data_IF_669623418989
#
_entry.id   IF_669623418989
#
_cell.length_a   1.000
_cell.length_b   1.000
_cell.length_c   1.000
_cell.angle_alpha   90.00
_cell.angle_beta   90.00
_cell.angle_gamma   90.00
#
_symmetry.space_group_name_H-M   'P 1'
#
loop_
_entity.id
_entity.type
_entity.pdbx_description
1 polymer ?
#
# COMPACT_ATOMS: atom_id res chain seq x y z
N UNK A 1 -11.58 -32.34 4.90
CA UNK A 1 -12.00 -31.35 5.19
C UNK A 1 -13.41 -30.85 4.25
N UNK A 2 -14.41 -31.10 4.59
CA UNK A 2 -15.84 -30.72 3.43
C UNK A 2 -15.97 -29.29 3.29
N UNK A 3 -15.70 -28.61 2.26
CA UNK A 3 -15.68 -27.19 2.04
C UNK A 3 -17.34 -26.95 2.91
N UNK A 4 -17.71 -26.06 4.04
CA UNK A 4 -18.86 -25.25 4.32
C UNK A 4 -19.13 -24.02 2.82
N UNK A 5 -20.09 -24.62 1.96
CA UNK A 5 -20.35 -22.83 1.10
C UNK A 5 -21.16 -21.78 1.81
N UNK A 6 -21.06 -20.46 2.17
CA UNK A 6 -21.63 -19.86 2.19
C UNK A 6 -23.09 -19.89 2.10
N UNK A 7 -23.59 -20.29 3.64
CA UNK A 7 -25.00 -20.67 4.04
C UNK A 7 -25.98 -19.08 4.38
N UNK A 8 -26.78 -18.76 3.79
CA UNK A 8 -27.29 -17.74 4.08
C UNK A 8 -27.72 -17.44 5.50
N UNK A 9 -28.35 -18.48 5.77
CA UNK A 9 -29.14 -18.98 7.32
C UNK A 9 -28.26 -18.33 8.61
N UNK A 10 -26.99 -18.09 8.55
CA UNK A 10 -26.13 -17.61 9.75
C UNK A 10 -25.85 -16.17 10.10
N UNK A 11 -26.08 -15.90 11.16
CA UNK A 11 -26.27 -14.43 11.86
C UNK A 11 -25.29 -13.43 11.33
N UNK A 12 -25.40 -12.45 11.05
CA UNK A 12 -24.54 -11.44 10.51
C UNK A 12 -23.31 -11.17 11.20
N UNK A 13 -23.98 -11.02 12.44
CA UNK A 13 -22.35 -11.41 13.52
C UNK A 13 -21.45 -11.98 13.25
N UNK A 14 -21.31 -13.69 12.55
CA UNK A 14 -21.00 -14.57 12.52
C UNK A 14 -19.78 -14.74 10.87
N UNK A 15 -21.00 -14.23 10.20
CA UNK A 15 -20.45 -13.56 8.85
C UNK A 15 -19.29 -12.49 8.62
N UNK A 16 -19.20 -11.59 9.90
CA UNK A 16 -17.77 -11.19 9.72
C UNK A 16 -16.88 -11.32 10.88
N UNK A 17 -17.35 -12.31 12.01
CA UNK A 17 -16.32 -12.60 12.93
C UNK A 17 -15.34 -13.75 12.50
N UNK A 18 -15.87 -14.23 10.85
CA UNK A 18 -15.06 -15.79 10.80
C UNK A 18 -14.48 -15.59 8.86
N UNK A 19 -14.78 -13.97 8.98
CA UNK A 19 -13.47 -13.30 7.62
C UNK A 19 -12.12 -12.95 8.37
N UNK A 20 -12.21 -13.61 9.76
CA UNK A 20 -10.04 -13.46 9.62
C UNK A 20 -10.11 -15.05 8.95
N UNK A 21 -9.60 -14.48 7.96
CA UNK A 21 -8.63 -15.07 6.87
C UNK A 21 -7.30 -15.27 7.58
N UNK A 22 -7.42 -17.00 8.08
CA UNK A 22 -6.33 -17.73 8.69
C UNK A 22 -5.74 -17.85 7.41
N UNK A 23 -5.28 -17.19 5.88
CA UNK A 23 -5.00 -17.47 5.08
C UNK A 23 -3.59 -17.22 6.05
N UNK A 24 -2.09 -18.03 5.77
CA UNK A 24 -1.42 -17.14 6.30
C UNK A 24 -0.76 -15.68 5.62
N UNK A 25 -0.21 -15.19 6.09
CA UNK A 25 -0.23 -13.58 5.60
C UNK A 25 0.67 -13.86 4.09
N UNK A 26 -0.05 -13.30 2.76
CA UNK A 26 0.32 -13.50 1.59
C UNK A 26 1.93 -12.84 1.42
N UNK A 27 2.68 -13.10 0.44
CA UNK A 27 3.66 -12.04 0.05
C UNK A 27 3.13 -10.90 -0.25
N UNK A 28 2.06 -10.96 -0.42
CA UNK A 28 1.77 -9.53 -1.05
C UNK A 28 0.94 -8.60 -0.49
N UNK A 29 0.50 -9.47 1.04
CA UNK A 29 0.03 -8.62 2.26
C UNK A 29 1.06 -8.40 3.08
N UNK A 30 1.93 -8.82 3.42
CA UNK A 30 3.82 -8.18 3.57
C UNK A 30 4.14 -7.19 2.87
N UNK A 31 4.46 -7.30 1.42
CA UNK A 31 4.51 -6.23 0.83
C UNK A 31 3.77 -4.85 0.32
N UNK A 32 2.77 -5.15 0.51
CA UNK A 32 1.82 -3.87 0.68
C UNK A 32 1.91 -3.03 2.38
N UNK A 33 1.62 -3.78 3.36
CA UNK A 33 2.00 -3.22 4.67
C UNK A 33 3.20 -2.60 4.35
N UNK A 34 4.64 -2.88 4.33
CA UNK A 34 5.83 -2.50 4.10
C UNK A 34 6.04 -1.31 3.33
N UNK A 35 5.36 -1.28 1.90
CA UNK A 35 5.29 -0.37 0.64
C UNK A 35 4.11 0.72 2.06
N UNK A 36 3.35 0.52 2.64
CA UNK A 36 2.58 1.57 3.15
C UNK A 36 3.18 2.17 4.63
N UNK A 37 4.18 1.23 5.06
CA UNK A 37 4.70 1.98 5.94
C UNK A 37 6.20 2.92 5.60
N UNK A 38 6.99 2.51 4.44
CA UNK A 38 7.85 2.89 4.04
C UNK A 38 7.52 4.42 3.00
N UNK A 39 6.46 3.81 2.26
CA UNK A 39 6.11 5.22 1.56
C UNK A 39 6.39 6.57 2.02
N UNK A 40 5.58 6.97 3.06
CA UNK A 40 6.44 8.56 3.16
C UNK A 40 7.71 8.84 3.61
N UNK A 41 8.07 7.88 4.69
CA UNK A 41 9.70 7.95 4.82
C UNK A 41 10.33 8.02 3.71
N UNK A 42 10.32 6.84 2.10
CA UNK A 42 10.91 6.78 1.20
C UNK A 42 11.00 8.11 0.26
N UNK A 43 9.63 8.84 0.18
CA UNK A 43 9.59 9.91 -0.45
C UNK A 43 10.72 11.10 0.16
N UNK A 44 10.13 11.26 1.26
CA UNK A 44 10.87 12.27 2.22
C UNK A 44 12.46 12.00 1.85
N UNK A 45 13.33 10.55 2.19
CA UNK A 45 14.62 10.88 1.73
C UNK A 45 15.00 11.34 0.35
N UNK A 46 13.90 11.08 -0.38
CA UNK A 46 14.30 11.18 -2.01
C UNK A 46 14.37 12.59 -1.76
N UNK A 47 13.55 12.98 -1.73
CA UNK A 47 13.16 14.59 -1.79
C UNK A 47 14.27 15.46 -0.97
N UNK A 48 15.00 14.80 -0.25
CA UNK A 48 16.01 15.66 0.80
C UNK A 48 16.73 15.65 0.06
N UNK A 49 17.02 14.09 -0.39
CA UNK A 49 18.83 13.66 -1.72
C UNK A 49 18.50 14.78 -2.60
N UNK A 50 17.28 14.72 -3.12
CA UNK A 50 16.83 15.93 -4.09
C UNK A 50 17.82 17.19 -4.14
N UNK A 51 17.11 17.74 -2.84
CA UNK A 51 17.60 18.80 -2.84
C UNK A 51 19.22 19.23 -2.66
N UNK A 52 19.93 18.14 -1.22
CA UNK A 52 20.98 18.35 -1.54
C UNK A 52 22.47 18.03 -2.40
N UNK A 53 21.63 17.32 -3.87
CA UNK A 53 22.31 17.11 -5.40
C UNK A 53 21.61 18.44 -5.90
N UNK A 54 21.72 19.52 -5.37
CA UNK A 54 21.31 20.48 -5.79
C UNK A 54 20.00 20.78 -6.79
N UNK A 55 19.07 19.30 -7.10
CA UNK A 55 18.56 19.28 -8.54
C UNK A 55 16.93 20.67 -8.29
N UNK A 56 16.96 21.04 -7.12
CA UNK A 56 16.02 22.17 -6.96
C UNK A 56 16.46 23.09 -5.03
N UNK A 57 15.81 24.13 -5.14
CA UNK A 57 16.30 24.58 -3.91
C UNK A 57 15.19 24.33 -2.70
N UNK A 58 15.74 24.99 -1.63
CA UNK A 58 14.93 24.32 -0.03
C UNK A 58 13.48 24.29 -0.53
N UNK A 59 12.94 25.67 -0.83
CA UNK A 59 11.73 25.58 -0.92
C UNK A 59 11.21 24.55 -2.08
N UNK A 60 11.74 23.71 -3.14
CA UNK A 60 11.15 22.96 -3.76
C UNK A 60 10.93 21.20 -3.38
N UNK A 61 11.32 21.44 -1.79
CA UNK A 61 11.00 20.08 -1.21
C UNK A 61 9.55 19.53 -1.33
N UNK A 62 8.79 20.43 -0.69
CA UNK A 62 7.45 19.53 -0.63
C UNK A 62 6.73 19.62 -1.55
N UNK A 63 6.79 20.24 -2.96
CA UNK A 63 6.26 20.44 -4.58
C UNK A 63 6.67 19.01 -4.95
N UNK A 64 8.01 18.84 -4.93
CA UNK A 64 9.00 17.34 -5.20
C UNK A 64 8.34 16.10 -4.12
N UNK A 65 7.88 16.29 -2.97
CA UNK A 65 7.44 15.17 -2.15
C UNK A 65 6.12 14.91 -2.61
N UNK A 66 5.07 16.04 -2.68
CA UNK A 66 3.84 15.78 -3.42
C UNK A 66 4.09 15.08 -4.59
N UNK A 67 4.18 15.50 -5.61
CA UNK A 67 4.66 14.81 -6.68
C UNK A 67 5.11 13.09 -7.29
N UNK A 68 6.26 13.21 -6.06
CA UNK A 68 6.84 12.05 -5.90
C UNK A 68 5.73 10.87 -4.72
N UNK A 69 4.83 11.77 -4.29
CA UNK A 69 3.69 11.16 -3.90
C UNK A 69 2.73 10.67 -4.84
N UNK A 70 2.14 11.15 -5.42
CA UNK A 70 1.72 11.16 -6.55
C UNK A 70 1.97 10.17 -7.93
N UNK A 71 3.11 9.94 -8.16
CA UNK A 71 3.96 9.24 -8.58
C UNK A 71 3.89 7.55 -8.33
N UNK A 72 4.21 7.44 -6.90
CA UNK A 72 4.23 6.44 -5.99
C UNK A 72 2.96 5.50 -6.35
N UNK A 73 1.82 6.33 -5.98
CA UNK A 73 0.53 5.95 -6.07
C UNK A 73 0.00 5.42 -7.20
N UNK A 74 0.02 6.27 -8.51
CA UNK A 74 0.25 5.82 -9.69
C UNK A 74 1.05 4.64 -10.68
N UNK A 75 1.97 4.53 -9.93
CA UNK A 75 3.10 3.48 -9.99
C UNK A 75 2.47 2.19 -9.50
N UNK A 76 2.22 1.82 -8.16
CA UNK A 76 1.77 0.98 -7.19
C UNK A 76 0.22 0.82 -7.72
N UNK A 77 -0.65 1.46 -8.67
CA UNK A 77 -1.99 1.73 -9.10
C UNK A 77 -1.83 0.67 -10.23
N UNK A 78 -1.01 0.99 -11.29
CA UNK A 78 -0.57 0.66 -12.30
C UNK A 78 -0.51 -1.16 -12.27
N UNK A 79 0.86 -1.06 -11.25
CA UNK A 79 1.70 -2.47 -10.95
C UNK A 79 0.00 -3.33 -10.91
N UNK A 80 -0.42 -2.86 -9.91
CA UNK A 80 -1.84 -3.77 -9.43
C UNK A 80 -2.57 -3.81 -10.58
N UNK A 81 -2.76 -2.97 -11.51
CA UNK A 81 -3.66 -3.53 -12.57
C UNK A 81 -3.33 -4.40 -13.60
N UNK A 82 -1.75 -4.55 -13.76
CA UNK A 82 -1.43 -5.18 -14.60
C UNK A 82 -1.00 -7.03 -14.04
N UNK A 83 -1.17 -7.08 -12.38
CA UNK A 83 -0.91 -8.33 -12.06
C UNK A 83 -2.33 -8.94 -11.56
N UNK A 84 -3.26 -8.33 -11.68
CA UNK A 84 -4.60 -8.72 -11.32
C UNK A 84 -5.18 -9.44 -12.39
#
# INVERSE_FOLDING_TARGET
MTRETPDREKPIKERGLYASHGDAPTLGAYLSSLLHLLSFPAVLVIAVVGHLLEFYPYPGIIPVMIGLFIGEIVIVGAVMHVAS
#
